data_IF_407269208786
#
_entry.id   IF_407269208786
#
_cell.length_a   1.000
_cell.length_b   1.000
_cell.length_c   1.000
_cell.angle_alpha   90.00
_cell.angle_beta   90.00
_cell.angle_gamma   90.00
#
_symmetry.space_group_name_H-M   'P 1'
#
loop_
_entity.id
_entity.type
_entity.pdbx_description
1 polymer ?
#
# COMPACT_ATOMS: atom_id res chain seq x y z
N UNK A 1 -15.98 -0.82 10.20
CA UNK A 1 -14.50 -0.63 9.89
C UNK A 1 -15.00 -2.37 8.78
N UNK A 2 -14.41 -2.67 7.70
CA UNK A 2 -13.95 -3.22 6.80
C UNK A 2 -13.47 -4.79 7.22
N UNK A 3 -13.82 -5.79 6.88
CA UNK A 3 -13.20 -7.14 6.60
C UNK A 3 -12.26 -7.04 5.90
N UNK A 4 -10.99 -7.57 6.40
CA UNK A 4 -10.41 -7.80 5.17
C UNK A 4 -9.87 -9.19 4.66
N UNK A 5 -9.56 -9.67 4.08
CA UNK A 5 -9.64 -11.29 3.57
C UNK A 5 -7.97 -11.44 4.51
N UNK A 6 -7.48 -13.16 4.71
CA UNK A 6 -5.72 -13.15 4.41
C UNK A 6 -4.92 -12.50 3.68
N UNK A 7 -5.72 -12.57 2.65
CA UNK A 7 -4.64 -12.19 1.49
C UNK A 7 -4.57 -10.30 1.23
N UNK A 8 -5.64 -10.35 1.67
CA UNK A 8 -6.09 -8.26 1.82
C UNK A 8 -5.10 -7.86 2.80
N UNK A 9 -4.65 -8.69 4.00
CA UNK A 9 -4.18 -8.55 5.01
C UNK A 9 -2.86 -8.35 4.99
N UNK A 10 -2.28 -9.47 4.07
CA UNK A 10 -1.08 -9.84 3.75
C UNK A 10 -0.51 -8.20 2.42
N UNK A 11 -1.21 -8.14 1.61
CA UNK A 11 -0.84 -6.98 0.70
C UNK A 11 -0.90 -5.89 1.63
N UNK A 12 -2.06 -5.54 2.37
CA UNK A 12 -1.60 -4.23 3.12
C UNK A 12 -0.40 -4.13 4.03
N UNK A 13 -0.20 -4.91 4.27
CA UNK A 13 1.09 -5.31 5.15
C UNK A 13 2.22 -5.15 4.69
N UNK A 14 2.46 -5.22 3.18
CA UNK A 14 3.40 -5.25 2.44
C UNK A 14 3.71 -4.08 2.14
N UNK A 15 2.35 -3.25 1.82
CA UNK A 15 2.53 -1.75 1.81
C UNK A 15 3.02 -1.17 3.05
N UNK A 16 2.72 -1.61 4.35
CA UNK A 16 3.28 -0.83 5.26
C UNK A 16 4.85 -1.40 5.72
N UNK A 17 4.95 -2.32 5.11
CA UNK A 17 6.55 -2.69 5.03
C UNK A 17 7.38 -1.74 4.48
N UNK A 18 7.16 -1.35 3.37
CA UNK A 18 8.01 -0.57 2.58
C UNK A 18 7.88 0.47 2.68
N UNK A 19 6.60 1.17 3.00
CA UNK A 19 6.36 2.74 2.98
C UNK A 19 6.94 3.05 4.71
N UNK A 20 7.06 1.96 5.69
CA UNK A 20 7.50 2.03 6.93
C UNK A 20 8.74 2.03 7.66
N UNK A 21 9.57 1.40 5.95
CA UNK A 21 11.04 1.26 6.08
C UNK A 21 11.39 2.70 5.68
N UNK A 22 10.57 3.81 5.10
CA UNK A 22 11.05 5.24 4.61
C UNK A 22 10.41 6.29 6.00
N UNK A 23 9.96 5.60 7.18
CA UNK A 23 9.11 6.37 8.23
C UNK A 23 9.92 6.20 9.48
N UNK A 24 9.56 6.63 10.28
CA UNK A 24 10.11 6.28 11.94
C UNK A 24 9.25 5.69 12.75
N UNK A 25 8.11 5.45 12.13
CA UNK A 25 6.91 4.87 12.70
C UNK A 25 5.91 3.86 12.28
N UNK A 26 6.12 2.82 12.09
CA UNK A 26 5.23 1.81 11.26
C UNK A 26 3.97 1.78 11.49
N UNK A 27 3.30 1.94 12.68
CA UNK A 27 2.22 1.94 13.48
C UNK A 27 1.38 3.06 12.79
N UNK A 28 1.72 4.45 12.95
CA UNK A 28 1.36 5.63 12.21
C UNK A 28 1.21 5.48 10.70
N UNK A 29 2.32 4.83 9.57
CA UNK A 29 2.15 4.29 8.63
C UNK A 29 0.84 3.36 8.58
N UNK A 30 0.66 2.50 9.14
CA UNK A 30 0.01 1.17 8.85
C UNK A 30 -1.53 1.46 9.49
N UNK A 31 -1.99 3.49 10.52
CA UNK A 31 -3.30 3.84 10.75
C UNK A 31 -3.54 4.71 9.03
N UNK A 32 -2.50 5.45 8.49
CA UNK A 32 -2.48 6.28 7.33
C UNK A 32 -3.56 5.35 6.35
N UNK A 33 -2.59 4.01 6.08
CA UNK A 33 -2.96 3.61 4.86
C UNK A 33 -4.35 2.95 4.77
N UNK A 34 -4.93 2.17 6.38
CA UNK A 34 -5.48 1.88 6.55
C UNK A 34 -7.32 2.71 6.57
N UNK A 35 -6.76 3.67 7.12
CA UNK A 35 -8.07 4.41 7.02
C UNK A 35 -8.13 5.12 5.69
N UNK A 36 -7.37 5.31 4.60
CA UNK A 36 -7.39 5.19 3.18
C UNK A 36 -8.74 4.52 2.62
N UNK A 37 -8.09 3.25 2.75
CA UNK A 37 -8.95 1.70 2.54
C UNK A 37 -10.52 2.33 3.30
N UNK A 38 -10.47 2.59 4.12
CA UNK A 38 -11.99 2.19 4.67
C UNK A 38 -12.69 3.63 4.27
N UNK A 39 -11.94 4.59 3.56
CA UNK A 39 -12.81 6.16 3.44
C UNK A 39 -12.88 6.46 1.96
N UNK A 40 -14.65 6.74 2.29
CA UNK A 40 -14.73 7.11 0.75
C UNK A 40 -14.12 8.33 0.30
N UNK A 41 -13.30 8.73 1.11
CA UNK A 41 -12.62 10.16 0.86
C UNK A 41 -11.46 9.97 -0.15
N UNK A 42 -10.65 8.47 -0.20
CA UNK A 42 -9.62 8.33 -1.01
C UNK A 42 -10.17 7.00 -1.70
N UNK A 43 -10.25 7.37 -2.95
CA UNK A 43 -10.76 6.40 -3.55
C UNK A 43 -9.38 5.42 -4.26
N UNK A 44 -8.39 5.87 -4.36
CA UNK A 44 -7.17 5.57 -4.94
C UNK A 44 -6.23 5.77 -3.20
N UNK A 45 -5.25 4.15 -2.81
CA UNK A 45 -4.55 3.97 -2.20
C UNK A 45 -3.13 5.17 -1.65
N UNK A 46 -2.76 4.87 -2.78
CA UNK A 46 -1.69 6.43 -3.15
C UNK A 46 -0.72 5.90 -2.79
N UNK A 47 0.01 4.67 -2.95
CA UNK A 47 1.15 4.50 -2.37
C UNK A 47 2.35 4.55 -3.34
N UNK A 48 3.49 5.37 -2.96
CA UNK A 48 4.45 5.32 -4.11
C UNK A 48 5.24 3.80 -3.98
N UNK A 49 5.16 2.95 -2.99
CA UNK A 49 5.98 1.68 -3.40
C UNK A 49 4.91 0.69 -4.02
N UNK A 50 3.76 0.93 -3.91
CA UNK A 50 2.91 -0.09 -5.04
C UNK A 50 3.54 0.23 -6.68
N UNK A 51 3.83 1.84 -6.72
CA UNK A 51 4.15 2.20 -8.02
C UNK A 51 5.69 1.97 -8.85
N UNK A 52 6.42 1.88 -7.81
CA UNK A 52 7.79 1.09 -7.84
C UNK A 52 8.26 0.04 -7.88
N UNK A 53 6.99 -0.52 -7.27
CA UNK A 53 6.88 -2.27 -7.86
C UNK A 53 6.33 -2.46 -8.95
N UNK A 54 5.43 -1.66 -9.58
CA UNK A 54 4.69 -1.96 -10.50
C UNK A 54 5.16 -1.61 -12.26
N UNK A 55 6.47 -0.86 -11.67
CA UNK A 55 7.43 0.03 -12.45
C UNK A 55 8.73 -0.77 -12.68
N UNK A 56 8.57 -2.03 -11.39
CA UNK A 56 10.08 -2.69 -11.23
C UNK A 56 11.21 -1.68 -11.32
N UNK A 57 10.88 -0.75 -10.21
CA UNK A 57 12.41 -0.01 -9.98
C UNK A 57 12.47 -0.33 -8.71
N UNK A 58 13.85 -0.76 -8.21
CA UNK A 58 14.51 -0.88 -7.06
C UNK A 58 14.86 0.13 -6.30
N UNK A 59 15.31 0.81 -7.28
CA UNK A 59 15.85 2.78 -6.75
C UNK A 59 14.97 3.39 -6.13
N UNK A 60 14.94 3.93 -4.77
CA UNK A 60 13.50 4.32 -4.40
C UNK A 60 14.28 5.95 -4.61
N UNK A 61 15.88 6.39 -4.79
CA UNK A 61 15.87 7.86 -5.18
C UNK A 61 15.45 8.20 -6.75
N UNK A 62 15.21 7.39 -7.42
CA UNK A 62 14.38 7.39 -8.52
C UNK A 62 13.18 8.34 -8.51
N UNK A 63 13.07 9.07 -9.36
CA UNK A 63 12.04 10.30 -9.51
C UNK A 63 10.91 9.32 -10.26
N UNK A 64 9.59 9.02 -9.82
CA UNK A 64 9.03 8.51 -10.77
C UNK A 64 8.09 9.57 -11.61
N UNK A 65 7.84 9.21 -12.70
CA UNK A 65 7.60 9.91 -13.71
C UNK A 65 5.86 9.88 -13.86
N UNK A 66 5.45 11.00 -14.62
CA UNK A 66 3.99 11.16 -14.61
C UNK A 66 3.31 10.01 -15.56
N UNK A 67 4.26 9.63 -16.30
CA UNK A 67 3.52 7.97 -16.96
C UNK A 67 3.35 7.04 -16.43
N UNK A 68 4.53 7.02 -15.87
CA UNK A 68 4.71 5.80 -14.28
C UNK A 68 3.70 5.74 -12.83
N UNK A 69 3.46 7.27 -12.75
CA UNK A 69 2.14 7.27 -11.88
C UNK A 69 0.86 6.90 -11.91
N UNK A 70 0.85 7.54 -13.29
CA UNK A 70 -0.64 7.51 -14.05
C UNK A 70 -0.74 6.32 -15.19
N UNK A 71 -0.35 5.28 -14.70
CA UNK A 71 -0.29 3.96 -15.03
C UNK A 71 -0.96 2.86 -15.00
N UNK A 72 -2.60 2.92 -15.50
CA UNK A 72 -3.52 2.32 -15.22
C UNK A 72 -3.21 0.91 -15.15
N UNK A 73 -2.96 0.49 -16.13
CA UNK A 73 -2.84 -1.05 -17.28
C UNK A 73 -2.08 -1.98 -16.15
N UNK A 74 -1.31 -1.56 -14.89
CA UNK A 74 -0.77 -2.01 -14.45
C UNK A 74 -1.64 -2.02 -12.98
N UNK A 75 -2.01 -3.54 -12.25
CA UNK A 75 -3.13 -3.42 -10.95
C UNK A 75 -2.22 -3.28 -9.76
N UNK A 76 -0.88 -3.41 -9.81
CA UNK A 76 0.31 -2.81 -8.73
C UNK A 76 -0.11 -1.16 -7.97
N UNK A 77 -0.50 -0.17 -9.21
CA UNK A 77 -0.10 1.28 -8.79
C UNK A 77 -1.20 1.67 -8.56
N UNK A 78 -0.88 2.31 -7.18
CA UNK A 78 -2.02 2.91 -6.80
C UNK A 78 -2.23 4.31 -6.34
N UNK A 79 -1.66 4.99 -7.96
CA UNK A 79 -1.41 5.86 -8.07
C UNK A 79 -2.77 6.69 -8.69
N UNK A 80 -2.80 5.41 -9.89
CA UNK A 80 -3.56 5.73 -10.97
C UNK A 80 -5.08 5.66 -10.86
N UNK A 81 -5.97 7.15 -10.99
CA UNK A 81 -7.28 7.06 -10.68
C UNK A 81 -8.03 5.85 -10.77
N UNK A 82 -8.12 4.95 -11.21
CA UNK A 82 -9.19 4.30 -12.00
C UNK A 82 -8.60 2.61 -11.15
N UNK A 83 -7.04 2.36 -10.16
CA UNK A 83 -7.03 1.46 -9.56
C UNK A 83 -7.44 2.09 -8.34
N UNK A 84 -8.83 1.76 -7.71
CA UNK A 84 -8.96 1.90 -6.65
C UNK A 84 -8.73 0.71 -5.22
N UNK A 85 -8.51 1.04 -4.00
CA UNK A 85 -8.41 0.07 -3.43
C UNK A 85 -6.78 -0.46 -3.00
N UNK A 86 -6.97 -1.79 -2.77
CA UNK A 86 -5.29 -2.42 -2.60
C UNK A 86 -5.10 -3.16 -3.96
N UNK A 87 -3.34 -3.31 -4.44
CA UNK A 87 -3.23 -3.56 -5.25
C UNK A 87 -3.74 -5.15 -5.63
N UNK A 88 -3.59 -5.56 -6.73
CA UNK A 88 -3.61 -7.06 -6.76
C UNK A 88 -3.26 -7.70 -6.07
N UNK A 89 -2.17 -7.74 -5.55
CA UNK A 89 -1.48 -8.49 -4.44
C UNK A 89 -0.30 -7.75 -3.76
N UNK A 90 0.50 -8.85 -2.79
CA UNK A 90 1.78 -8.37 -1.85
C UNK A 90 2.49 -7.91 -2.58
N UNK A 91 3.70 -6.25 -2.59
CA UNK A 91 4.52 -5.85 -3.17
C UNK A 91 5.81 -6.49 -2.37
N UNK A 92 6.15 -7.05 -1.42
CA UNK A 92 6.66 -7.72 -0.56
C UNK A 92 6.75 -8.98 0.07
N UNK A 93 7.51 -9.50 0.90
CA UNK A 93 7.24 -10.37 2.30
C UNK A 93 7.23 -10.03 3.45
N UNK A 94 6.09 -9.22 3.80
CA UNK A 94 6.05 -7.93 4.98
C UNK A 94 6.46 -8.85 6.10
N UNK A 95 7.17 -8.35 7.54
CA UNK A 95 7.58 -8.75 8.46
C UNK A 95 6.08 -9.00 9.24
N UNK A 96 5.97 -9.76 10.36
CA UNK A 96 5.12 -9.79 10.80
C UNK A 96 4.62 -8.79 11.80
N UNK A 97 5.88 -7.73 12.54
CA UNK A 97 5.21 -6.60 12.79
C UNK A 97 4.57 -6.04 12.62
N UNK A 98 4.64 -5.78 10.92
CA UNK A 98 3.75 -5.47 9.44
C UNK A 98 2.37 -6.03 9.98
N UNK A 99 2.19 -7.14 9.28
CA UNK A 99 0.90 -7.78 9.51
C UNK A 99 0.08 -7.54 11.10
N UNK A 100 1.09 -7.24 12.58
CA UNK A 100 0.44 -7.24 13.76
C UNK A 100 -0.23 -6.31 13.81
N UNK A 101 0.74 -5.26 13.35
CA UNK A 101 -0.19 -3.72 13.30
C UNK A 101 -1.15 -3.53 12.76
N UNK A 102 -1.47 -4.31 11.31
CA UNK A 102 -2.59 -3.98 10.62
C UNK A 102 -3.88 -4.52 11.22
N UNK A 103 -3.47 -5.90 12.19
CA UNK A 103 -4.62 -7.07 12.42
C UNK A 103 -5.13 -6.46 13.98
N UNK A 104 -4.30 -5.18 14.26
CA UNK A 104 -4.93 -4.53 15.67
C UNK A 104 -5.53 -3.54 14.80
N UNK A 105 -5.55 -3.23 14.16
CA UNK A 105 -6.41 -2.08 13.42
C UNK A 105 -7.73 -2.85 12.94
N UNK A 106 -7.64 -4.05 12.94
CA UNK A 106 -8.94 -4.70 12.11
C UNK A 106 -9.49 -5.09 13.51
N UNK A 107 -8.91 -5.36 14.25
CA UNK A 107 -9.98 -6.19 15.69
C UNK A 107 -10.81 -4.64 16.28
N UNK A 108 -10.01 -3.76 16.39
CA UNK A 108 -10.45 -2.39 16.66
C UNK A 108 -11.88 -1.56 16.59
#
# INVERSE_FOLDING_TARGET
SSKLSVHEIITLSSIVELEGAKAADRKAVAGVFYNRLDSNLYPTLGSDATTYYASKIDDWSYSLTYKELNDCNNKYNTRCSSNTGLPIGPICNPSIDSIVNITILLIN
#
